data_IF_015534281745
#
_entry.id   IF_015534281745
#
_cell.length_a   1.000
_cell.length_b   1.000
_cell.length_c   1.000
_cell.angle_alpha   90.00
_cell.angle_beta   90.00
_cell.angle_gamma   90.00
#
_symmetry.space_group_name_H-M   'P 1'
#
loop_
_entity.id
_entity.type
_entity.pdbx_description
1 polymer ?
#
# COMPACT_ATOMS: atom_id res chain seq x y z
N UNK A 1 -17.36 0.53 -29.92
CA UNK A 1 -16.82 -0.01 -28.49
C UNK A 1 -16.06 1.35 -28.26
N UNK A 2 -16.45 2.20 -27.22
CA UNK A 2 -15.73 3.23 -26.78
C UNK A 2 -15.14 2.54 -25.66
N UNK A 3 -13.54 2.29 -25.76
CA UNK A 3 -12.70 2.16 -24.21
C UNK A 3 -12.58 3.63 -23.50
N UNK A 4 -13.17 3.77 -22.68
CA UNK A 4 -12.60 4.66 -22.03
C UNK A 4 -11.57 5.15 -21.71
N UNK A 5 -10.43 5.74 -22.12
CA UNK A 5 -9.53 6.26 -21.81
C UNK A 5 -9.83 6.58 -20.22
N UNK A 6 -9.09 5.70 -19.15
CA UNK A 6 -9.00 6.80 -17.54
C UNK A 6 -7.54 7.37 -17.99
N UNK A 7 -8.51 8.70 -17.78
CA UNK A 7 -7.16 9.88 -17.94
C UNK A 7 -6.37 9.49 -16.34
N UNK A 8 -5.00 9.24 -16.45
CA UNK A 8 -4.33 8.83 -15.38
C UNK A 8 -3.74 10.49 -15.22
N UNK A 9 -3.74 11.22 -15.83
CA UNK A 9 -3.70 12.31 -15.13
C UNK A 9 -4.85 13.50 -14.16
N UNK A 10 -5.44 12.83 -14.30
CA UNK A 10 -6.49 13.44 -13.30
C UNK A 10 -6.78 12.07 -11.53
N UNK A 11 -5.71 11.49 -11.62
CA UNK A 11 -5.43 10.92 -10.51
C UNK A 11 -3.68 11.24 -9.75
N UNK A 12 -3.85 11.95 -10.24
CA UNK A 12 -2.11 12.66 -9.18
C UNK A 12 -3.00 12.94 -7.76
N UNK A 13 -3.42 11.96 -7.22
CA UNK A 13 -4.44 12.46 -5.80
C UNK A 13 -2.98 12.52 -5.16
N UNK A 14 -3.19 14.00 -4.28
CA UNK A 14 -1.65 14.37 -3.54
C UNK A 14 -1.95 13.46 -2.16
N UNK A 15 -0.73 12.82 -2.27
CA UNK A 15 -0.12 11.70 -1.16
C UNK A 15 -0.96 11.81 0.31
N UNK A 16 -0.41 13.09 0.71
CA UNK A 16 -1.02 13.93 2.11
C UNK A 16 -2.38 14.26 2.37
N UNK A 17 -3.20 13.98 1.01
CA UNK A 17 -4.29 14.17 1.62
C UNK A 17 -5.51 13.43 0.97
N UNK A 18 -4.51 11.85 1.79
CA UNK A 18 -5.18 10.86 2.51
C UNK A 18 -6.20 10.72 3.84
N UNK A 19 -7.45 10.32 3.43
CA UNK A 19 -8.51 10.67 4.63
C UNK A 19 -8.24 9.11 5.50
N UNK A 20 -7.48 9.58 6.83
CA UNK A 20 -7.01 8.53 7.77
C UNK A 20 -5.96 8.26 7.61
N UNK A 21 -5.21 7.95 6.57
CA UNK A 21 -3.76 7.62 6.37
C UNK A 21 -2.60 8.49 5.67
N UNK A 22 -2.04 9.05 6.46
CA UNK A 22 -1.01 9.72 6.40
C UNK A 22 0.67 9.50 6.19
N UNK A 23 0.85 9.02 4.92
CA UNK A 23 2.24 8.80 4.53
C UNK A 23 3.00 10.03 5.17
N UNK A 24 4.51 9.95 5.76
CA UNK A 24 4.98 10.94 6.58
C UNK A 24 4.74 11.43 7.49
N UNK A 25 3.90 11.00 8.05
CA UNK A 25 3.01 11.51 9.27
C UNK A 25 3.84 10.80 10.78
N UNK A 26 4.66 11.11 11.10
CA UNK A 26 5.73 10.16 12.17
C UNK A 26 4.76 10.67 13.44
N UNK A 27 4.32 11.61 13.94
CA UNK A 27 3.76 11.63 14.94
C UNK A 27 2.27 11.32 15.42
N UNK A 28 1.54 10.71 14.20
CA UNK A 28 0.01 10.57 13.62
C UNK A 28 -0.88 11.75 13.90
N UNK A 29 -0.51 12.93 13.72
CA UNK A 29 -1.26 14.14 13.94
C UNK A 29 -2.15 14.41 12.81
N UNK A 30 -1.97 13.30 11.99
CA UNK A 30 -2.61 13.55 10.48
C UNK A 30 -2.45 14.76 9.70
N UNK A 31 -1.24 15.06 10.02
CA UNK A 31 -0.64 16.81 9.55
C UNK A 31 0.62 15.80 8.55
N UNK A 32 1.38 16.14 7.70
CA UNK A 32 2.98 15.95 7.64
C UNK A 32 3.17 17.23 7.02
N UNK A 33 4.31 17.86 8.42
CA UNK A 33 4.94 19.21 8.58
C UNK A 33 6.47 18.98 8.83
N UNK A 34 7.25 19.94 9.43
CA UNK A 34 8.65 20.46 9.46
C UNK A 34 8.48 19.37 10.93
N UNK A 35 7.75 18.75 11.83
CA UNK A 35 8.07 17.61 13.11
C UNK A 35 8.32 16.29 12.63
N UNK A 36 7.13 16.02 11.86
CA UNK A 36 7.41 14.75 10.77
C UNK A 36 9.11 14.28 10.58
N UNK A 37 9.61 15.31 9.66
CA UNK A 37 10.99 14.95 9.10
C UNK A 37 12.11 15.36 10.13
N UNK A 38 11.53 15.77 11.01
CA UNK A 38 12.59 15.87 12.28
C UNK A 38 12.56 14.73 13.32
N UNK A 39 11.23 14.48 13.64
CA UNK A 39 11.04 12.54 14.34
C UNK A 39 11.86 11.96 13.54
N UNK A 40 11.34 11.75 12.02
CA UNK A 40 12.27 10.61 11.11
C UNK A 40 13.72 10.85 11.36
N UNK A 41 14.59 12.29 11.33
CA UNK A 41 15.53 12.52 11.51
C UNK A 41 16.30 12.02 12.67
N UNK A 42 15.56 12.24 13.59
CA UNK A 42 16.59 11.85 15.27
C UNK A 42 15.86 10.10 15.13
N UNK A 43 15.06 9.64 14.98
CA UNK A 43 15.07 8.48 14.70
C UNK A 43 16.14 7.63 14.37
N UNK A 44 16.67 7.77 12.84
CA UNK A 44 17.51 7.85 12.31
C UNK A 44 19.32 8.12 12.80
N UNK A 45 19.21 9.27 13.47
CA UNK A 45 20.17 9.49 14.10
C UNK A 45 20.37 8.95 15.97
N UNK A 46 19.50 8.09 16.47
CA UNK A 46 19.45 7.11 17.25
C UNK A 46 19.66 8.16 18.61
N UNK A 47 18.75 9.34 18.42
CA UNK A 47 18.39 10.61 19.03
C UNK A 47 17.00 10.16 19.76
N UNK A 48 16.02 10.01 19.28
CA UNK A 48 14.87 9.09 20.08
C UNK A 48 14.32 8.29 18.94
N UNK A 49 13.36 7.61 19.58
CA UNK A 49 12.87 6.01 18.74
C UNK A 49 11.38 6.93 18.34
N UNK A 50 11.36 6.09 17.27
CA UNK A 50 9.66 6.54 16.85
C UNK A 50 9.19 5.24 16.83
N UNK A 51 7.58 5.02 17.72
CA UNK A 51 6.83 3.93 17.79
C UNK A 51 6.81 2.91 16.36
N UNK A 52 6.76 1.61 16.73
CA UNK A 52 6.73 0.64 15.81
C UNK A 52 6.18 1.00 14.93
N UNK A 53 4.84 1.04 15.22
CA UNK A 53 3.50 1.04 14.14
C UNK A 53 3.64 2.56 13.79
N UNK A 54 4.62 3.37 13.90
CA UNK A 54 4.74 4.22 12.70
C UNK A 54 5.67 3.83 11.68
N UNK A 55 6.75 3.22 12.01
CA UNK A 55 7.58 2.92 10.88
C UNK A 55 7.02 2.79 9.37
N UNK A 56 6.00 2.21 9.22
CA UNK A 56 5.52 1.82 8.06
C UNK A 56 5.38 3.28 7.22
N UNK A 57 4.86 3.96 8.21
CA UNK A 57 3.92 5.46 7.60
C UNK A 57 5.39 6.21 7.45
N UNK A 58 6.30 6.48 8.03
CA UNK A 58 7.74 6.94 7.42
C UNK A 58 8.44 6.92 6.17
N UNK A 59 8.59 4.99 6.34
CA UNK A 59 9.20 4.83 4.95
C UNK A 59 8.45 5.34 4.15
N UNK A 60 8.67 6.39 3.23
CA UNK A 60 8.12 7.07 1.81
C UNK A 60 9.21 6.70 0.60
N UNK A 61 10.32 6.14 0.69
CA UNK A 61 11.31 5.82 -0.57
C UNK A 61 10.66 4.35 -0.88
N UNK A 62 10.05 3.85 -0.23
CA UNK A 62 9.83 2.21 -0.82
C UNK A 62 10.81 1.42 -0.73
N UNK A 63 11.55 1.29 0.12
CA UNK A 63 12.86 0.59 0.06
C UNK A 63 12.97 -0.27 1.35
N UNK A 64 12.22 0.07 2.10
CA UNK A 64 11.82 -0.77 3.64
C UNK A 64 12.91 -0.29 4.85
N UNK A 65 13.36 0.23 4.27
CA UNK A 65 14.19 1.18 5.09
C UNK A 65 13.89 2.35 5.73
N UNK A 66 13.84 2.54 7.29
CA UNK A 66 13.59 4.10 7.57
C UNK A 66 15.32 4.62 7.98
N UNK A 67 15.88 5.07 6.83
CA UNK A 67 16.91 6.27 6.81
C UNK A 67 16.62 7.80 6.97
N UNK A 68 17.81 8.35 5.93
CA UNK A 68 18.00 9.40 6.15
C UNK A 68 17.26 9.87 4.84
N UNK A 69 17.21 8.66 3.61
CA UNK A 69 16.45 8.98 2.38
C UNK A 69 14.84 9.65 2.92
N UNK A 70 14.38 8.90 3.60
CA UNK A 70 13.05 9.45 4.16
C UNK A 70 12.64 10.65 4.63
N UNK A 71 13.69 10.94 5.48
CA UNK A 71 13.75 12.16 6.46
C UNK A 71 13.91 13.07 5.45
N UNK A 72 14.66 13.05 4.38
CA UNK A 72 15.08 14.26 3.04
C UNK A 72 13.79 14.43 2.48
N UNK A 73 13.03 13.11 2.48
CA UNK A 73 11.61 13.18 1.43
C UNK A 73 10.62 13.88 1.37
N UNK A 74 10.35 13.96 3.15
CA UNK A 74 9.42 14.56 4.53
C UNK A 74 9.65 15.61 4.19
N UNK A 75 11.19 16.19 4.40
CA UNK A 75 11.62 17.40 4.43
C UNK A 75 11.45 18.17 3.10
N UNK A 76 11.60 17.73 1.79
CA UNK A 76 11.67 18.31 0.53
C UNK A 76 9.99 18.00 0.16
N UNK A 77 8.85 17.41 0.57
CA UNK A 77 7.68 17.77 0.25
C UNK A 77 7.30 18.93 1.51
N UNK A 78 7.58 18.82 2.70
CA UNK A 78 7.32 20.05 3.59
C UNK A 78 7.54 21.49 2.83
N UNK A 79 8.84 21.30 2.44
CA UNK A 79 9.87 22.82 2.33
C UNK A 79 9.39 23.43 0.61
N UNK A 80 7.85 22.25 0.09
CA UNK A 80 7.36 22.64 -1.50
C UNK A 80 8.48 22.23 -2.35
N UNK A 81 9.20 21.97 -2.21
CA UNK A 81 10.62 21.48 -3.25
C UNK A 81 10.30 20.09 -4.17
N UNK A 82 9.24 19.44 -3.60
CA UNK A 82 8.43 18.00 -3.98
C UNK A 82 7.09 18.19 -4.15
N UNK A 83 6.50 17.89 -4.96
CA UNK A 83 5.06 18.08 -4.67
C UNK A 83 4.11 16.65 -4.35
N UNK A 84 5.11 15.85 -4.18
CA UNK A 84 4.85 14.41 -4.02
C UNK A 84 6.11 13.75 -2.55
N UNK A 85 5.22 13.43 -2.00
CA UNK A 85 6.43 12.32 -1.13
C UNK A 85 6.56 10.68 -2.33
N UNK A 86 7.64 10.92 -3.00
CA UNK A 86 7.54 9.58 -3.72
C UNK A 86 8.36 8.16 -3.23
N UNK A 87 7.03 7.20 -3.13
CA UNK A 87 7.18 6.11 -2.86
C UNK A 87 7.87 5.51 -4.42
N UNK A 88 8.93 4.98 -4.35
CA UNK A 88 9.91 4.18 -5.45
C UNK A 88 8.69 2.94 -6.22
N UNK A 89 8.23 2.45 -5.19
CA UNK A 89 6.87 1.49 -5.91
C UNK A 89 5.75 1.83 -6.81
N UNK A 90 4.74 3.02 -6.25
CA UNK A 90 3.84 3.23 -6.82
C UNK A 90 3.25 3.10 -7.90
N UNK A 91 3.82 3.41 -8.87
CA UNK A 91 4.33 2.79 -10.34
C UNK A 91 4.05 1.84 -11.00
N UNK A 92 4.56 0.63 -9.63
CA UNK A 92 4.28 -0.72 -10.10
C UNK A 92 2.80 -1.26 -9.44
N UNK A 93 2.54 -0.50 -8.31
CA UNK A 93 1.88 -0.62 -7.67
C UNK A 93 0.15 -0.11 -8.84
N UNK A 94 0.10 1.30 -9.16
CA UNK A 94 -0.64 1.21 -10.18
C UNK A 94 -0.89 0.61 -11.32
N UNK A 95 0.58 0.08 -11.93
CA UNK A 95 0.42 -1.26 -13.02
C UNK A 95 -0.27 -2.31 -12.58
N UNK A 96 -0.61 -2.34 -11.36
CA UNK A 96 -0.71 -3.80 -10.91
C UNK A 96 -2.54 -3.57 -10.87
N UNK A 97 -2.67 -2.41 -10.48
CA UNK A 97 -4.12 -1.78 -10.38
C UNK A 97 -4.87 -2.02 -11.41
N UNK A 98 -4.32 -1.73 -12.65
CA UNK A 98 -4.83 -1.10 -14.18
C UNK A 98 -4.74 -2.66 -14.67
N UNK A 99 -3.77 -3.99 -14.51
CA UNK A 99 -3.64 -4.89 -15.27
C UNK A 99 -5.23 -5.65 -14.43
N UNK A 100 -5.09 -5.77 -12.56
CA UNK A 100 -6.38 -6.62 -11.98
C UNK A 100 -7.44 -5.53 -13.21
N UNK A 101 -7.74 -4.22 -13.29
CA UNK A 101 -8.98 -3.76 -13.72
C UNK A 101 -8.87 -4.35 -15.26
N UNK A 102 -7.84 -4.33 -15.90
CA UNK A 102 -7.40 -5.00 -17.46
C UNK A 102 -8.43 -6.64 -17.51
N UNK A 103 -8.06 -7.42 -16.37
CA UNK A 103 -8.34 -9.15 -16.35
C UNK A 103 -9.88 -8.72 -15.94
N UNK A 104 -10.53 -7.98 -15.10
CA UNK A 104 -11.90 -8.16 -14.80
C UNK A 104 -12.86 -7.70 -15.78
N UNK A 105 -12.22 -6.85 -16.75
CA UNK A 105 -13.22 -6.19 -17.71
C UNK A 105 -13.16 -7.68 -18.74
N UNK A 106 -11.78 -8.14 -19.09
CA UNK A 106 -11.86 -9.31 -20.07
C UNK A 106 -12.72 -10.78 -19.30
N UNK A 107 -13.15 -10.73 -18.38
CA UNK A 107 -14.33 -11.38 -17.91
C UNK A 107 -15.63 -10.77 -17.22
N UNK A 108 -16.05 -9.33 -18.03
CA UNK A 108 -16.92 -9.15 -17.73
C UNK A 108 -17.51 -8.56 -16.55
N UNK A 109 -16.60 -7.83 -15.88
CA UNK A 109 -16.40 -7.16 -14.60
C UNK A 109 -16.31 -5.69 -14.55
N UNK A 110 -17.16 -4.74 -13.45
CA UNK A 110 -17.06 -3.94 -13.51
C UNK A 110 -15.73 -3.56 -12.94
N UNK A 111 -15.17 -2.51 -13.04
CA UNK A 111 -13.71 -1.97 -12.71
C UNK A 111 -13.53 -1.67 -11.33
N UNK A 112 -12.65 -1.74 -10.37
CA UNK A 112 -12.40 -1.45 -9.10
C UNK A 112 -11.71 -0.25 -9.17
N UNK A 113 -12.72 0.95 -7.98
CA UNK A 113 -12.00 2.12 -7.76
C UNK A 113 -10.43 1.86 -6.85
N UNK A 114 -9.40 3.06 -7.25
CA UNK A 114 -8.28 2.62 -6.26
C UNK A 114 -8.82 3.82 -5.00
N UNK A 115 -8.34 3.11 -3.77
CA UNK A 115 -8.86 4.05 -2.85
C UNK A 115 -7.46 4.07 -1.85
N UNK A 116 -7.04 5.57 -1.65
CA UNK A 116 -5.59 5.89 -0.56
C UNK A 116 -5.52 5.37 0.68
N UNK A 117 -6.76 5.15 1.06
CA UNK A 117 -6.95 4.86 2.41
C UNK A 117 -6.33 2.84 2.75
N UNK A 118 -6.98 2.42 1.44
CA UNK A 118 -6.34 0.90 1.42
C UNK A 118 -5.17 0.76 0.77
N UNK A 119 -4.67 1.94 -0.13
CA UNK A 119 -2.94 2.08 -0.25
C UNK A 119 -2.26 1.69 0.92
N UNK A 120 -2.41 2.53 1.93
CA UNK A 120 -1.85 3.08 3.28
C UNK A 120 -1.93 1.74 4.27
N UNK A 121 -3.02 0.63 4.00
CA UNK A 121 -3.19 -0.73 4.78
C UNK A 121 -1.84 -1.24 3.87
N UNK A 122 -2.38 -1.49 2.51
CA UNK A 122 -1.75 -2.12 1.82
C UNK A 122 -0.20 -2.46 1.99
N UNK A 123 0.71 -1.01 2.05
CA UNK A 123 1.89 -0.61 2.08
C UNK A 123 2.27 -1.46 3.96
N UNK A 124 1.64 -0.86 5.20
CA UNK A 124 1.98 -1.73 6.09
C UNK A 124 1.66 -3.51 5.83
N UNK A 125 1.15 -3.79 5.14
CA UNK A 125 1.17 -5.29 4.88
C UNK A 125 1.91 -5.99 4.00
N UNK A 126 2.31 -5.36 2.74
CA UNK A 126 3.72 -5.03 1.97
C UNK A 126 4.60 -5.62 3.07
N UNK A 127 4.79 -4.29 3.47
CA UNK A 127 6.42 -4.31 4.89
C UNK A 127 6.21 -5.71 5.76
N UNK A 128 5.13 -6.03 6.42
CA UNK A 128 4.78 -6.77 7.49
C UNK A 128 5.12 -8.50 6.35
N UNK A 129 4.75 -8.50 5.39
CA UNK A 129 4.69 -9.66 4.83
C UNK A 129 6.15 -9.79 4.34
N UNK A 130 6.90 -8.76 3.88
CA UNK A 130 8.27 -8.98 3.10
C UNK A 130 9.25 -9.49 4.42
N UNK A 131 8.87 -9.01 5.55
CA UNK A 131 9.89 -9.48 6.91
C UNK A 131 9.60 -10.22 7.34
N UNK A 132 8.64 -11.21 6.97
CA UNK A 132 7.90 -13.02 7.16
C UNK A 132 8.64 -13.24 6.14
N UNK A 133 8.32 -13.12 5.25
CA UNK A 133 8.92 -14.21 3.99
C UNK A 133 10.70 -13.96 3.81
N UNK A 134 11.08 -12.78 4.20
CA UNK A 134 12.64 -12.39 3.96
C UNK A 134 13.64 -13.01 5.46
N UNK A 135 12.60 -12.40 6.34
CA UNK A 135 13.63 -12.10 8.08
C UNK A 135 12.81 -13.78 8.89
N UNK A 136 11.92 -14.20 8.37
CA UNK A 136 11.12 -15.07 9.31
C UNK A 136 10.66 -14.52 10.51
N UNK A 137 10.40 -13.31 10.56
CA UNK A 137 9.62 -12.30 11.30
C UNK A 137 8.35 -12.08 10.98
N UNK A 138 7.39 -12.71 12.46
CA UNK A 138 6.08 -12.18 12.17
C UNK A 138 5.28 -13.13 12.12
N UNK A 139 4.15 -13.19 11.91
CA UNK A 139 2.53 -14.19 11.77
C UNK A 139 2.09 -14.53 10.48
N UNK A 140 3.15 -14.13 9.57
CA UNK A 140 2.49 -15.26 8.14
C UNK A 140 1.78 -14.13 7.37
N UNK A 141 1.22 -14.78 6.03
CA UNK A 141 0.34 -13.72 5.23
C UNK A 141 -0.81 -13.40 5.39
N UNK A 142 -1.66 -14.13 6.64
CA UNK A 142 -2.85 -13.54 7.33
C UNK A 142 -2.91 -13.18 8.49
N UNK A 143 -2.06 -13.29 9.09
CA UNK A 143 -1.65 -12.64 10.46
C UNK A 143 -0.28 -11.54 10.34
N UNK A 144 -0.63 -10.74 11.34
CA UNK A 144 -0.25 -9.98 11.46
C UNK A 144 1.12 -9.95 12.81
N UNK A 145 2.20 -9.48 12.74
CA UNK A 145 3.25 -9.53 13.81
C UNK A 145 2.98 -9.67 15.31
N UNK A 146 1.52 -8.72 15.73
CA UNK A 146 1.15 -9.10 17.15
C UNK A 146 -0.15 -10.03 17.20
N UNK A 147 -0.19 -10.81 16.05
CA UNK A 147 -1.26 -11.83 15.77
C UNK A 147 -2.84 -11.65 15.38
N UNK A 148 -2.87 -10.22 15.15
CA UNK A 148 -3.74 -9.87 14.96
C UNK A 148 -4.22 -9.99 13.71
N UNK A 149 -5.71 -10.25 13.09
CA UNK A 149 -5.69 -10.56 11.28
C UNK A 149 -5.20 -9.33 10.48
N UNK A 150 -4.91 -10.16 9.33
CA UNK A 150 -4.03 -9.47 8.66
C UNK A 150 -5.45 -7.58 8.32
N UNK A 151 -6.51 -8.21 8.11
CA UNK A 151 -7.76 -6.97 7.43
C UNK A 151 -7.26 -5.78 8.69
N UNK A 152 -6.99 -5.69 9.95
CA UNK A 152 -6.89 -4.86 10.96
C UNK A 152 -5.99 -4.06 10.62
N UNK A 153 -5.35 -3.69 9.49
CA UNK A 153 -4.14 -2.62 8.97
C UNK A 153 -5.24 -2.06 8.20
N UNK A 154 -6.79 -2.21 7.67
CA UNK A 154 -7.58 -1.50 7.54
C UNK A 154 -7.82 0.00 7.90
N UNK A 155 -8.21 -0.79 9.53
CA UNK A 155 -9.03 0.12 10.03
C UNK A 155 -7.34 1.01 10.90
N UNK A 156 -6.51 1.16 11.01
CA UNK A 156 -5.25 1.87 11.49
C UNK A 156 -5.56 3.11 10.50
N UNK A 157 -5.15 3.99 11.03
CA UNK A 157 -5.16 5.63 10.76
C UNK A 157 -6.20 5.92 9.86
N UNK A 158 -7.25 5.12 9.32
CA UNK A 158 -8.39 5.31 8.74
C UNK A 158 -9.50 6.07 9.64
N UNK A 159 -10.09 6.17 8.25
CA UNK A 159 -11.58 6.39 9.22
C UNK A 159 -12.55 4.85 8.97
N UNK A 160 -11.99 4.14 8.46
CA UNK A 160 -12.76 3.02 8.51
C UNK A 160 -12.86 2.05 9.47
N UNK A 161 -14.13 1.31 9.62
CA UNK A 161 -13.78 0.43 10.91
C UNK A 161 -14.94 -0.90 10.09
N UNK A 162 -14.91 -1.88 11.00
CA UNK A 162 -15.57 -3.71 10.61
C UNK A 162 -16.61 -3.31 9.93
N UNK A 163 -17.36 -2.21 10.02
CA UNK A 163 -18.82 -1.93 9.86
C UNK A 163 -18.77 -1.23 8.27
N UNK A 164 -17.39 -0.50 7.89
CA UNK A 164 -17.18 0.08 6.41
C UNK A 164 -17.85 -0.47 5.13
N UNK A 165 -17.44 -1.45 5.17
CA UNK A 165 -17.56 -2.61 4.22
C UNK A 165 -18.48 -4.13 4.58
N UNK A 166 -18.83 -4.65 3.55
CA UNK A 166 -19.60 -5.50 3.75
C UNK A 166 -18.81 -6.83 2.88
N UNK A 167 -18.02 -6.65 2.05
CA UNK A 167 -16.80 -7.80 1.64
C UNK A 167 -15.43 -7.39 1.64
N UNK A 168 -14.78 -8.03 1.54
CA UNK A 168 -12.85 -8.17 1.64
C UNK A 168 -12.82 -9.06 1.04
N UNK A 169 -11.17 -8.74 0.77
CA UNK A 169 -10.15 -9.87 0.28
C UNK A 169 -9.01 -9.26 0.06
N UNK A 170 -7.92 -10.27 0.01
CA UNK A 170 -6.56 -9.43 0.15
C UNK A 170 -5.97 -10.93 -0.83
N UNK A 171 -4.75 -10.11 -1.81
CA UNK A 171 -3.52 -11.14 -2.50
C UNK A 171 -2.25 -10.32 -1.53
N UNK A 172 -1.25 -11.05 -1.99
CA UNK A 172 0.10 -10.78 -1.47
C UNK A 172 1.03 -11.65 -2.17
N UNK A 173 2.24 -11.49 -2.51
CA UNK A 173 3.02 -12.15 -3.61
C UNK A 173 4.71 -11.32 -3.14
N UNK A 174 5.78 -12.42 -3.91
CA UNK A 174 7.04 -12.05 -3.25
C UNK A 174 7.85 -12.38 -5.08
N UNK A 175 8.51 -11.62 -4.98
CA UNK A 175 9.42 -12.12 -6.41
C UNK A 175 11.18 -11.76 -6.39
N UNK A 176 12.11 -12.28 -6.35
CA UNK A 176 13.26 -11.89 -6.31
C UNK A 176 13.99 -11.10 -7.33
N UNK A 177 13.45 -9.92 -8.11
CA UNK A 177 13.95 -8.91 -8.79
C UNK A 177 12.50 -8.19 -8.90
N UNK A 178 13.29 -7.06 -9.63
CA UNK A 178 11.89 -5.70 -9.63
C UNK A 178 10.73 -6.13 -10.86
N UNK A 179 9.85 -7.06 -10.40
CA UNK A 179 8.89 -7.21 -11.00
C UNK A 179 7.83 -6.42 -11.58
N UNK A 180 7.55 -6.63 -12.86
CA UNK A 180 6.15 -5.64 -13.82
C UNK A 180 4.71 -5.80 -12.74
N UNK A 181 4.09 -5.23 -12.91
CA UNK A 181 2.75 -5.00 -12.13
C UNK A 181 2.22 -6.62 -12.95
N UNK A 182 2.41 -6.48 -14.22
CA UNK A 182 1.87 -7.55 -15.05
C UNK A 182 2.07 -8.98 -14.81
N UNK A 183 3.51 -8.96 -14.42
CA UNK A 183 3.98 -10.18 -13.92
C UNK A 183 3.10 -10.42 -12.56
N UNK A 184 2.83 -10.06 -11.90
CA UNK A 184 2.19 -10.00 -10.18
C UNK A 184 1.14 -10.53 -10.40
N UNK A 185 0.26 -9.78 -11.46
CA UNK A 185 -1.28 -10.44 -11.84
C UNK A 185 -1.21 -11.29 -12.80
N UNK A 186 -0.70 -11.56 -13.66
CA UNK A 186 -1.09 -12.58 -14.85
C UNK A 186 0.07 -13.87 -14.17
N UNK A 187 1.21 -13.91 -13.86
CA UNK A 187 1.83 -15.01 -13.87
C UNK A 187 1.52 -15.41 -12.44
N UNK A 188 1.29 -14.55 -11.52
CA UNK A 188 1.28 -15.47 -10.48
C UNK A 188 -0.33 -15.31 -9.46
N UNK A 189 -0.84 -14.32 -9.73
CA UNK A 189 -2.45 -14.06 -8.96
C UNK A 189 -3.52 -14.72 -9.41
N UNK A 190 -3.45 -14.60 -11.13
CA UNK A 190 -4.29 -15.53 -12.00
C UNK A 190 -4.27 -17.15 -12.41
N UNK A 191 -2.70 -17.38 -11.91
CA UNK A 191 -2.42 -18.75 -11.95
C UNK A 191 -2.51 -19.52 -10.24
N UNK A 192 -3.23 -18.98 -9.73
CA UNK A 192 -3.44 -19.36 -8.21
C UNK A 192 -4.91 -19.22 -8.25
N UNK A 193 -5.87 -20.20 -7.91
CA UNK A 193 -6.97 -20.16 -7.47
C UNK A 193 -7.78 -19.39 -6.68
N UNK A 194 -7.65 -19.23 -5.50
CA UNK A 194 -7.53 -18.30 -4.39
C UNK A 194 -7.52 -16.69 -4.41
N UNK A 195 -6.54 -16.39 -5.35
CA UNK A 195 -6.06 -15.33 -5.26
C UNK A 195 -7.06 -14.75 -6.82
N UNK A 196 -7.15 -15.34 -7.81
CA UNK A 196 -7.52 -15.36 -8.61
C UNK A 196 -9.22 -15.12 -8.69
N UNK A 197 -9.37 -16.28 -7.67
CA UNK A 197 -11.34 -15.62 -7.20
C UNK A 197 -11.32 -14.65 -6.56
N UNK A 198 -10.26 -13.93 -5.93
CA UNK A 198 -10.71 -12.57 -5.27
C UNK A 198 -10.32 -11.45 -6.34
N UNK A 199 -10.00 -11.23 -7.07
CA UNK A 199 -9.58 -10.75 -8.68
C UNK A 199 -10.79 -10.56 -8.90
N UNK A 200 -11.40 -11.53 -9.37
CA UNK A 200 -13.01 -11.73 -10.16
C UNK A 200 -14.23 -11.79 -9.32
N UNK A 201 -13.96 -11.69 -7.81
CA UNK A 201 -15.13 -11.10 -6.94
C UNK A 201 -15.80 -9.88 -7.63
N UNK A 202 -17.14 -10.25 -7.73
CA UNK A 202 -18.12 -9.15 -8.81
C UNK A 202 -18.26 -8.09 -7.45
N UNK A 203 -18.89 -8.33 -6.27
CA UNK A 203 -19.17 -7.63 -4.97
C UNK A 203 -18.04 -6.49 -4.50
N UNK A 204 -16.90 -6.81 -5.04
CA UNK A 204 -15.77 -5.89 -4.77
C UNK A 204 -15.46 -4.36 -5.57
N UNK A 205 -15.65 -3.24 -5.10
CA UNK A 205 -16.01 -2.14 -5.65
C UNK A 205 -14.79 -1.45 -5.97
N UNK A 206 -13.89 -1.23 -4.52
CA UNK A 206 -12.29 -0.67 -4.53
C UNK A 206 -11.54 -1.63 -4.17
N UNK A 207 -10.08 -0.89 -4.17
CA UNK A 207 -8.92 -1.76 -3.68
C UNK A 207 -7.51 -0.62 -3.79
N UNK A 208 -6.78 -1.23 -2.95
CA UNK A 208 -5.55 -0.76 -3.40
C UNK A 208 -4.53 -2.07 -3.60
N UNK A 209 -3.24 -1.09 -3.91
CA UNK A 209 -1.98 -2.45 -3.74
C UNK A 209 -0.75 -1.76 -3.58
N UNK A 210 0.20 -2.25 -2.86
CA UNK A 210 1.74 -1.65 -2.40
C UNK A 210 2.27 -2.87 -2.90
N UNK A 211 3.81 -2.07 -3.39
CA UNK A 211 4.87 -2.81 -3.61
C UNK A 211 5.56 -2.34 -2.76
N UNK A 212 6.87 -3.23 -2.06
CA UNK A 212 8.26 -2.87 -1.30
C UNK A 212 9.25 -3.50 -1.80
N UNK A 213 10.57 -2.49 -2.08
CA UNK A 213 11.77 -3.43 -1.88
C UNK A 213 12.24 -3.85 -0.24
N UNK A 214 12.62 -4.97 -0.29
CA UNK A 214 12.85 -5.59 0.77
C UNK A 214 15.13 -5.06 0.38
N UNK A 215 15.60 -5.68 1.69
CA UNK A 215 17.07 -5.22 1.89
C UNK A 215 18.10 -6.48 1.07
N UNK A 216 17.43 -7.42 0.87
CA UNK A 216 17.77 -8.71 0.09
C UNK A 216 17.72 -8.49 -1.77
N UNK A 217 16.80 -7.46 -2.02
CA UNK A 217 16.87 -7.18 -3.41
C UNK A 217 15.44 -7.88 -3.67
N UNK A 218 14.98 -8.80 -3.19
CA UNK A 218 12.74 -8.76 -3.06
C UNK A 218 12.12 -7.90 -3.24
N UNK A 219 11.08 -8.06 -4.12
CA UNK A 219 9.95 -7.08 -4.45
C UNK A 219 8.58 -7.90 -3.57
N UNK A 220 8.39 -7.25 -2.59
CA UNK A 220 6.79 -8.16 -1.91
C UNK A 220 5.78 -7.13 -2.55
N UNK A 221 4.62 -7.41 -2.77
CA UNK A 221 3.10 -7.16 -2.99
C UNK A 221 2.23 -7.21 -1.81
N UNK A 222 1.18 -6.43 -1.22
CA UNK A 222 0.03 -6.67 -0.45
C UNK A 222 -1.03 -6.08 -1.08
N UNK A 223 -2.35 -6.35 -1.50
CA UNK A 223 -3.16 -5.52 -1.78
C UNK A 223 -4.58 -5.78 -0.60
N UNK A 224 -5.71 -5.03 -1.06
CA UNK A 224 -7.23 -5.19 -0.19
C UNK A 224 -7.92 -4.69 -1.12
N UNK A 225 -8.78 -5.89 -1.21
CA UNK A 225 -10.41 -5.67 -1.95
C UNK A 225 -11.56 -5.07 -1.10
N UNK A 226 -12.44 -4.17 -1.30
CA UNK A 226 -13.46 -4.01 -0.17
C UNK A 226 -14.56 -3.93 -1.41
N UNK A 227 -15.88 -4.59 -0.82
CA UNK A 227 -17.00 -4.15 -1.01
C UNK A 227 -18.18 -3.10 -0.48
N UNK A 228 -19.07 -2.46 -1.21
CA UNK A 228 -19.66 -1.76 -0.34
C UNK A 228 -21.01 -2.58 0.16
N UNK A 229 -21.28 -1.69 1.20
CA UNK A 229 -23.16 -2.25 1.46
C UNK A 229 -24.25 -2.07 0.40
N UNK A 230 -24.56 -2.95 -0.35
CA UNK A 230 -25.67 -2.99 -1.17
C UNK A 230 -26.78 -3.09 -0.20
N UNK A 231 -27.53 -1.30 -0.40
CA UNK A 231 -28.96 -1.36 -0.24
C UNK A 231 -30.30 -1.11 -1.34
#
# INVERSE_FOLDING_TARGET
>A
GFAAEVNIEDSKVDPVNLKGAYCGDADGNKSVDITDAMLVFYHVAKKAELPGDRLPYVEVTGDMSVDISDAMAIFYYVAKRSDTLVIENRDVSLEIFETINSERAANGLAPLSWDENLYAASMIRAHEYARYQADGDGAGPHKRPDGRDCFTAIFENSDYNAYSFQYWGKNCAGASWKASGAYFVSEIWMNSPGHRANILTESYTAMAVAVCEHSNGWYYTSNFFVGDWQY
#
